data_IF_571824017880
#
_entry.id   IF_571824017880
#
_cell.length_a   1.000
_cell.length_b   1.000
_cell.length_c   1.000
_cell.angle_alpha   90.00
_cell.angle_beta   90.00
_cell.angle_gamma   90.00
#
_symmetry.space_group_name_H-M   'P 1'
#
loop_
_entity.id
_entity.type
_entity.pdbx_description
1 polymer ?
#
# COMPACT_ATOMS: atom_id res chain seq x y z
N UNK A 1 51.62 28.85 10.67
CA UNK A 1 50.59 28.42 10.45
C UNK A 1 50.32 27.36 11.22
N UNK A 2 49.12 27.17 12.00
CA UNK A 2 48.79 26.16 12.75
C UNK A 2 47.66 25.24 12.78
N UNK A 3 48.17 23.89 13.26
CA UNK A 3 47.23 23.01 12.15
C UNK A 3 46.31 23.01 13.39
N UNK A 4 46.19 23.55 14.41
CA UNK A 4 44.84 23.90 15.57
C UNK A 4 44.01 24.11 15.00
N UNK A 5 44.60 25.14 14.34
CA UNK A 5 42.97 26.18 13.31
C UNK A 5 42.42 25.62 12.12
N UNK A 6 43.05 24.50 11.58
CA UNK A 6 41.94 23.93 10.47
C UNK A 6 41.41 22.42 11.07
N UNK A 7 41.86 22.02 12.25
CA UNK A 7 40.76 20.79 12.89
C UNK A 7 39.78 21.22 13.32
N UNK A 8 39.68 22.78 13.68
CA UNK A 8 38.51 23.40 14.24
C UNK A 8 37.85 23.99 13.42
N UNK A 9 38.02 23.96 12.22
CA UNK A 9 37.20 25.05 11.31
C UNK A 9 36.14 23.74 10.19
N UNK A 10 37.15 22.38 10.22
CA UNK A 10 36.35 20.86 9.73
C UNK A 10 35.28 20.96 10.75
N UNK A 11 35.97 20.80 11.73
CA UNK A 11 34.23 20.03 12.67
C UNK A 11 33.42 20.65 12.94
N UNK A 12 33.49 22.36 12.55
CA UNK A 12 32.50 23.22 12.65
C UNK A 12 31.38 23.24 11.46
N UNK A 13 32.55 22.19 10.14
CA UNK A 13 31.80 22.32 8.82
C UNK A 13 30.91 21.08 9.21
N UNK A 14 31.09 19.67 9.70
CA UNK A 14 30.88 18.25 9.90
C UNK A 14 29.53 18.37 10.69
N UNK A 15 29.61 19.35 11.76
CA UNK A 15 28.29 19.66 12.36
C UNK A 15 27.37 20.97 12.10
N UNK A 16 27.09 21.70 10.96
CA UNK A 16 26.07 22.43 10.13
C UNK A 16 25.58 20.82 9.25
N UNK A 17 26.23 19.46 9.33
CA UNK A 17 25.62 19.41 8.29
C UNK A 17 24.59 18.20 8.79
N UNK A 18 24.37 17.76 10.40
CA UNK A 18 23.81 17.22 11.08
C UNK A 18 22.69 18.01 11.65
N UNK A 19 22.04 18.75 11.48
CA UNK A 19 20.73 19.27 11.62
C UNK A 19 20.16 18.49 10.36
N UNK A 20 19.02 17.95 11.06
CA UNK A 20 17.88 17.14 10.48
C UNK A 20 16.99 18.79 10.23
N UNK A 21 16.60 18.51 8.34
CA UNK A 21 15.80 19.62 8.29
C UNK A 21 14.39 20.19 8.81
N UNK A 22 14.94 21.09 9.12
CA UNK A 22 13.41 21.70 10.33
C UNK A 22 12.09 21.23 9.68
N UNK A 23 11.77 20.43 10.99
CA UNK A 23 10.35 19.28 11.25
C UNK A 23 9.15 20.74 10.45
N UNK A 24 9.38 22.07 10.11
CA UNK A 24 8.40 23.22 9.58
C UNK A 24 8.58 22.59 8.28
N UNK A 25 9.26 22.43 7.53
CA UNK A 25 9.27 21.89 6.21
C UNK A 25 8.11 20.99 5.39
N UNK A 26 8.16 19.96 6.51
CA UNK A 26 7.13 19.28 6.68
C UNK A 26 5.74 19.20 7.39
N UNK A 27 5.35 20.62 7.35
CA UNK A 27 3.92 20.89 8.30
C UNK A 27 2.66 20.23 7.11
N UNK A 28 1.63 20.06 7.41
CA UNK A 28 0.75 19.40 6.66
C UNK A 28 -0.46 20.48 6.46
N UNK A 29 -1.21 20.39 5.83
CA UNK A 29 -2.44 21.82 5.46
C UNK A 29 -3.13 20.93 7.03
N UNK A 30 -3.41 21.65 7.11
CA UNK A 30 -4.68 21.90 8.77
C UNK A 30 -4.94 20.35 8.46
N UNK A 31 -5.66 19.73 7.71
CA UNK A 31 -5.93 18.07 7.27
C UNK A 31 -4.92 17.17 7.73
N UNK A 32 -3.60 17.42 7.88
CA UNK A 32 -2.57 16.36 7.55
C UNK A 32 -2.47 15.63 6.71
N UNK A 33 -3.04 16.22 5.25
CA UNK A 33 -2.83 14.94 3.87
C UNK A 33 -2.26 15.94 3.18
N UNK A 34 -0.92 15.96 2.69
CA UNK A 34 -0.31 16.81 1.61
C UNK A 34 -1.07 16.91 0.38
N UNK A 35 -1.36 15.47 0.32
CA UNK A 35 -2.28 15.67 -1.03
C UNK A 35 -3.65 16.26 -1.57
N UNK A 36 -3.68 16.82 -0.35
CA UNK A 36 -4.74 17.80 -0.27
C UNK A 36 -4.37 18.99 -0.60
N UNK A 37 -3.09 19.36 -0.54
CA UNK A 37 -2.60 20.83 -0.37
C UNK A 37 -2.84 21.56 -1.76
N UNK A 38 -3.33 22.81 -1.85
CA UNK A 38 -3.16 23.66 -3.65
C UNK A 38 -1.80 23.46 -4.24
N UNK A 39 -0.40 23.01 -3.70
CA UNK A 39 0.79 22.67 -4.41
C UNK A 39 1.03 21.53 -4.81
N UNK A 40 0.25 21.12 -3.92
CA UNK A 40 0.85 19.31 -4.15
C UNK A 40 0.74 18.76 -6.01
N UNK A 41 0.01 19.20 -6.78
CA UNK A 41 -0.10 19.33 -8.05
C UNK A 41 1.07 19.52 -9.12
N UNK A 42 1.55 20.64 -8.32
CA UNK A 42 2.26 21.65 -9.02
C UNK A 42 3.81 20.99 -8.79
N UNK A 43 4.39 20.25 -8.03
CA UNK A 43 5.22 19.65 -7.07
C UNK A 43 4.71 18.61 -7.43
N UNK A 44 4.30 17.47 -8.41
CA UNK A 44 4.02 16.12 -8.70
C UNK A 44 4.63 16.97 -10.63
N UNK A 45 4.14 17.59 -11.22
CA UNK A 45 4.44 18.24 -12.38
C UNK A 45 5.92 18.46 -12.28
N UNK A 46 6.22 19.17 -11.34
CA UNK A 46 7.87 19.83 -11.04
C UNK A 46 8.80 18.35 -11.15
N UNK A 47 8.40 17.57 -10.28
CA UNK A 47 9.73 16.54 -10.09
C UNK A 47 9.59 15.58 -11.03
N UNK A 48 8.22 15.00 -11.38
CA UNK A 48 7.60 13.61 -12.39
C UNK A 48 8.17 14.23 -13.39
N UNK A 49 7.63 15.49 -14.15
CA UNK A 49 8.00 16.56 -15.39
C UNK A 49 6.97 15.79 -16.56
N UNK A 50 7.59 14.94 -17.23
CA UNK A 50 6.18 14.54 -18.28
C UNK A 50 6.29 13.26 -18.35
N UNK A 51 6.60 12.37 -17.13
CA UNK A 51 6.32 10.92 -16.80
C UNK A 51 5.04 10.33 -16.27
N UNK A 52 4.41 9.57 -16.83
CA UNK A 52 2.84 9.21 -16.63
C UNK A 52 2.88 8.79 -15.29
N UNK A 53 2.09 8.80 -14.64
CA UNK A 53 2.12 8.43 -13.29
C UNK A 53 1.62 6.50 -13.21
N UNK A 54 2.49 5.76 -12.84
CA UNK A 54 2.49 4.87 -13.11
C UNK A 54 2.38 3.85 -10.93
N UNK A 55 1.74 2.94 -11.28
CA UNK A 55 1.55 2.52 -10.14
C UNK A 55 2.92 1.67 -9.54
N UNK A 56 3.90 1.71 -10.17
CA UNK A 56 5.40 0.75 -9.92
C UNK A 56 6.26 2.09 -9.36
N UNK A 57 5.40 3.39 -9.62
CA UNK A 57 6.14 4.42 -8.77
C UNK A 57 5.66 4.61 -7.29
N UNK A 58 4.60 3.86 -7.57
CA UNK A 58 4.25 4.01 -5.30
C UNK A 58 4.85 2.84 -4.53
N UNK A 59 5.06 3.14 -3.60
CA UNK A 59 5.28 2.50 -2.23
C UNK A 59 4.44 1.60 -1.89
N UNK A 60 5.07 -0.21 -1.96
CA UNK A 60 4.10 -1.30 -1.86
C UNK A 60 4.51 -1.50 -0.33
N UNK A 61 3.42 -1.74 0.60
CA UNK A 61 3.47 -2.46 1.67
C UNK A 61 3.10 -4.18 1.49
N UNK A 62 3.82 -4.94 1.27
CA UNK A 62 3.57 -6.55 1.60
C UNK A 62 3.57 -6.77 2.57
N UNK A 63 2.30 -7.89 2.91
CA UNK A 63 2.03 -8.81 4.01
C UNK A 63 3.40 -9.22 4.57
N UNK A 64 3.56 -9.42 5.89
CA UNK A 64 4.85 -9.61 6.89
C UNK A 64 4.73 -11.24 6.89
N UNK A 65 5.33 -12.02 6.64
CA UNK A 65 5.95 -12.84 6.71
C UNK A 65 6.06 -13.40 8.28
N UNK A 66 5.84 -15.28 8.40
CA UNK A 66 5.81 -16.14 9.63
C UNK A 66 4.95 -15.62 10.95
N UNK A 67 3.79 -14.62 10.66
CA UNK A 67 2.96 -13.69 11.47
C UNK A 67 3.50 -12.50 11.92
N UNK A 68 4.49 -11.86 11.79
CA UNK A 68 5.02 -10.79 12.24
C UNK A 68 3.89 -10.14 12.55
N UNK A 69 3.90 -9.28 13.34
CA UNK A 69 2.80 -7.99 13.83
C UNK A 69 3.56 -6.53 13.07
N UNK A 70 4.65 -6.29 12.75
CA UNK A 70 5.03 -5.05 12.11
C UNK A 70 4.79 -5.15 10.68
N UNK A 71 4.71 -4.37 10.09
CA UNK A 71 4.90 -3.50 9.13
C UNK A 71 6.16 -3.57 8.34
N UNK A 72 6.85 -3.59 7.14
CA UNK A 72 7.85 -3.00 6.76
C UNK A 72 7.55 -1.68 5.36
N UNK A 73 7.70 -0.57 5.99
CA UNK A 73 7.10 0.49 5.25
C UNK A 73 8.15 1.06 4.16
N UNK A 74 8.32 1.14 3.39
CA UNK A 74 9.27 2.10 2.67
C UNK A 74 9.68 3.35 2.88
N UNK A 75 10.92 3.84 2.93
CA UNK A 75 11.46 5.38 3.54
C UNK A 75 12.18 5.65 2.57
N UNK A 76 12.45 6.81 3.44
CA UNK A 76 13.68 8.01 1.78
C UNK A 76 14.73 7.03 2.42
N UNK A 77 14.79 6.68 3.67
CA UNK A 77 16.21 6.39 4.06
C UNK A 77 16.46 4.60 4.37
N UNK A 78 15.27 3.86 3.86
CA UNK A 78 15.54 2.81 3.79
C UNK A 78 13.98 2.07 4.60
N UNK A 79 13.64 0.57 4.59
CA UNK A 79 12.51 0.36 5.06
C UNK A 79 12.44 0.96 7.02
N UNK A 80 10.87 1.24 6.79
CA UNK A 80 10.81 1.30 8.25
C UNK A 80 9.70 0.48 9.36
N UNK A 81 10.05 0.60 10.08
CA UNK A 81 9.40 -0.83 10.86
C UNK A 81 8.02 0.16 11.88
N UNK A 82 6.93 -0.36 11.14
CA UNK A 82 5.48 0.00 11.89
C UNK A 82 4.70 -0.61 12.60
N UNK A 83 4.18 -0.59 13.52
CA UNK A 83 2.90 -1.56 14.32
C UNK A 83 1.65 -1.49 13.86
N UNK A 84 1.18 -0.12 13.15
CA UNK A 84 0.12 0.23 12.39
C UNK A 84 0.19 1.15 11.07
N UNK A 85 -0.92 1.10 10.52
CA UNK A 85 -0.83 1.97 8.99
C UNK A 85 -2.03 2.84 8.85
N UNK A 86 -2.05 4.06 9.18
CA UNK A 86 -3.23 4.86 9.62
C UNK A 86 -3.52 5.93 8.45
N UNK A 87 -4.35 6.21 7.82
CA UNK A 87 -4.67 6.84 6.28
C UNK A 87 -6.06 6.61 5.98
N UNK A 88 -6.54 7.30 4.65
CA UNK A 88 -7.41 7.54 3.88
C UNK A 88 -7.08 6.39 3.01
N UNK A 89 -8.23 5.16 2.80
CA UNK A 89 -8.32 4.31 2.20
C UNK A 89 -9.14 4.87 0.30
N UNK A 90 -8.30 5.38 -0.44
CA UNK A 90 -8.55 6.06 -1.74
C UNK A 90 -9.87 4.95 -2.55
N UNK A 91 -9.19 3.98 -2.73
CA UNK A 91 -9.81 2.92 -3.08
C UNK A 91 -9.24 1.60 -3.13
N UNK A 92 -9.73 0.37 -3.51
CA UNK A 92 -8.98 -0.77 -3.49
C UNK A 92 -9.17 -1.57 -5.06
N UNK A 93 -8.24 -2.55 -5.27
CA UNK A 93 -8.50 -3.61 -5.90
C UNK A 93 -8.69 -4.97 -5.56
N UNK A 94 -8.85 -5.81 -5.74
CA UNK A 94 -8.61 -7.13 -6.21
C UNK A 94 -8.14 -8.24 -6.87
N UNK A 95 -6.99 -8.02 -6.86
CA UNK A 95 -5.78 -8.38 -7.96
C UNK A 95 -6.20 -9.94 -8.28
N UNK A 96 -5.82 -10.97 -8.71
CA UNK A 96 -5.59 -12.10 -9.34
C UNK A 96 -4.13 -12.23 -9.74
N UNK A 97 -2.96 -13.27 -9.38
CA UNK A 97 -2.17 -13.55 -10.15
C UNK A 97 -1.67 -15.14 -10.35
N UNK A 98 -1.30 -15.94 -11.54
CA UNK A 98 -1.17 -16.92 -11.39
C UNK A 98 0.49 -17.26 -12.27
N UNK A 99 1.28 -17.93 -11.64
CA UNK A 99 2.73 -18.68 -11.90
C UNK A 99 2.41 -19.74 -12.13
N UNK A 100 2.88 -20.06 -13.58
CA UNK A 100 3.07 -21.72 -13.65
C UNK A 100 4.66 -22.15 -13.27
N UNK A 101 5.09 -21.16 -13.01
CA UNK A 101 6.67 -21.92 -12.94
C UNK A 101 6.16 -21.80 -10.82
N UNK A 102 6.80 -23.16 -10.48
CA UNK A 102 6.65 -23.06 -9.09
C UNK A 102 7.81 -22.55 -8.47
N UNK A 103 7.86 -21.42 -7.36
CA UNK A 103 8.50 -20.56 -6.86
C UNK A 103 9.49 -19.72 -7.85
N UNK A 104 8.53 -18.33 -8.37
CA UNK A 104 9.03 -17.18 -8.87
C UNK A 104 9.64 -16.63 -8.58
N UNK A 105 10.98 -16.50 -9.23
CA UNK A 105 11.87 -15.36 -8.48
C UNK A 105 11.34 -13.63 -8.34
N UNK A 106 11.69 -13.17 -7.58
CA UNK A 106 11.15 -11.76 -7.61
C UNK A 106 11.08 -10.74 -8.50
N UNK A 107 10.14 -10.18 -9.27
CA UNK A 107 9.91 -9.70 -10.41
C UNK A 107 9.60 -10.39 -11.48
N UNK A 108 9.43 -11.82 -11.34
CA UNK A 108 8.99 -12.49 -12.63
C UNK A 108 7.94 -12.32 -12.57
N UNK A 109 7.01 -11.85 -13.62
CA UNK A 109 5.92 -11.15 -14.03
C UNK A 109 4.78 -12.44 -13.90
N UNK A 110 3.50 -12.78 -13.70
CA UNK A 110 2.77 -13.69 -13.48
C UNK A 110 1.93 -14.03 -15.01
N UNK A 111 2.28 -15.36 -15.17
CA UNK A 111 1.76 -15.92 -16.68
C UNK A 111 0.22 -15.91 -16.85
N UNK A 112 -0.73 -15.15 -15.63
CA UNK A 112 -2.34 -15.27 -15.55
C UNK A 112 -2.13 -13.95 -14.89
N UNK A 113 -2.82 -12.81 -15.12
CA UNK A 113 -3.07 -11.30 -14.25
C UNK A 113 -4.75 -11.35 -14.59
N UNK A 114 -5.45 -11.00 -13.36
CA UNK A 114 -6.85 -10.03 -13.18
C UNK A 114 -6.45 -8.83 -12.56
N UNK A 115 -7.12 -8.08 -12.94
CA UNK A 115 -7.12 -6.52 -12.02
C UNK A 115 -8.14 -6.75 -11.30
N UNK A 116 -9.40 -7.45 -11.02
CA UNK A 116 -10.56 -7.45 -10.29
C UNK A 116 -11.14 -8.76 -9.88
N UNK A 117 -10.21 -9.95 -10.53
CA UNK A 117 -10.85 -11.15 -9.99
C UNK A 117 -11.79 -11.65 -11.26
N UNK A 118 -12.26 -10.86 -11.91
CA UNK A 118 -13.69 -11.18 -12.87
C UNK A 118 -12.94 -11.67 -14.40
N UNK A 119 -12.51 -10.98 -14.83
CA UNK A 119 -11.47 -11.25 -16.18
C UNK A 119 -10.23 -11.34 -16.18
N UNK A 120 -9.39 -12.29 -16.65
CA UNK A 120 -7.79 -12.04 -16.46
C UNK A 120 -7.31 -11.04 -17.91
N UNK A 121 -6.60 -10.97 -18.20
CA UNK A 121 -5.32 -9.83 -19.05
C UNK A 121 -5.77 -10.62 -20.37
N UNK A 122 -5.99 -12.14 -20.82
CA UNK A 122 -6.33 -12.15 -22.21
C UNK A 122 -7.63 -13.08 -21.78
N UNK A 123 -8.64 -11.97 -21.26
CA UNK A 123 -9.80 -12.60 -21.71
C UNK A 123 -10.69 -13.67 -20.85
N UNK A 124 -10.05 -14.51 -20.23
CA UNK A 124 -10.95 -15.69 -19.54
C UNK A 124 -11.25 -15.24 -18.05
N UNK A 125 -12.69 -15.92 -17.96
CA UNK A 125 -13.47 -15.68 -17.00
C UNK A 125 -12.48 -16.25 -15.57
N UNK A 126 -12.73 -15.75 -14.72
CA UNK A 126 -11.77 -16.15 -13.48
C UNK A 126 -12.48 -16.82 -12.48
N UNK A 127 -13.64 -17.52 -12.51
CA UNK A 127 -14.86 -18.00 -11.98
C UNK A 127 -14.46 -19.34 -12.42
N UNK A 128 -14.25 -19.50 -13.18
CA UNK A 128 -14.12 -21.05 -14.62
C UNK A 128 -13.22 -21.23 -14.84
N UNK A 129 -12.10 -21.05 -13.95
CA UNK A 129 -10.34 -21.32 -14.27
C UNK A 129 -10.33 -22.55 -13.46
N UNK A 130 -9.16 -23.15 -13.67
CA UNK A 130 -9.03 -24.77 -13.08
C UNK A 130 -7.82 -24.11 -11.86
N UNK A 131 -6.91 -23.12 -12.15
CA UNK A 131 -6.04 -22.94 -11.27
C UNK A 131 -6.93 -22.01 -9.64
N UNK A 132 -8.33 -21.46 -10.27
CA UNK A 132 -8.98 -21.00 -9.14
C UNK A 132 -9.56 -21.59 -8.03
N UNK A 133 -9.78 -23.30 -8.55
CA UNK A 133 -10.15 -24.33 -7.60
C UNK A 133 -9.48 -24.19 -6.77
N UNK A 134 -10.36 -24.74 -5.45
CA UNK A 134 -9.58 -25.20 -4.35
C UNK A 134 -8.73 -26.88 -4.44
N UNK A 135 -6.97 -26.57 -3.77
CA UNK A 135 -6.34 -27.80 -4.04
C UNK A 135 -5.20 -27.76 -5.42
N UNK A 136 -5.97 -26.75 -6.16
CA UNK A 136 -4.91 -26.67 -7.55
C UNK A 136 -3.64 -26.20 -7.54
N UNK A 137 -3.65 -25.93 -6.40
CA UNK A 137 -1.69 -25.53 -6.13
C UNK A 137 -0.59 -26.70 -6.49
N UNK A 138 -1.29 -28.20 -5.86
CA UNK A 138 -0.36 -29.11 -5.55
C UNK A 138 -1.32 -30.17 -5.00
N UNK A 139 -2.60 -30.28 -5.07
CA UNK A 139 -3.12 -31.04 -5.16
C UNK A 139 -3.07 -31.85 -3.73
N UNK A 140 -2.71 -31.84 -2.83
CA UNK A 140 -2.40 -31.71 -1.25
C UNK A 140 -3.15 -31.13 -0.47
N UNK A 141 -2.67 -29.91 -0.63
CA UNK A 141 -3.23 -29.12 -0.05
C UNK A 141 -4.40 -28.18 -0.32
N UNK A 142 -5.04 -27.57 0.31
CA UNK A 142 -6.50 -27.08 0.13
C UNK A 142 -6.22 -25.65 -0.68
N UNK A 143 -4.57 -25.05 -1.00
CA UNK A 143 -4.42 -23.77 -1.71
C UNK A 143 -4.87 -24.11 -3.49
N UNK A 144 -4.65 -22.70 -3.60
CA UNK A 144 -5.28 -22.70 -4.62
C UNK A 144 -4.00 -22.06 -5.64
N UNK A 145 -3.84 -22.56 -6.83
CA UNK A 145 -2.80 -21.93 -7.88
C UNK A 145 -2.98 -20.47 -7.83
N UNK A 146 -3.85 -19.82 -8.12
CA UNK A 146 -4.11 -18.69 -8.60
C UNK A 146 -4.39 -17.74 -6.92
N UNK A 147 -3.51 -17.17 -6.71
CA UNK A 147 -3.35 -16.28 -5.78
C UNK A 147 -4.29 -14.96 -5.76
N UNK A 148 -5.20 -14.66 -4.94
CA UNK A 148 -6.31 -13.26 -5.17
C UNK A 148 -5.50 -12.78 -3.51
N UNK A 149 -5.77 -11.08 -3.81
CA UNK A 149 -5.52 -10.51 -2.72
C UNK A 149 -6.25 -9.43 -2.80
N UNK A 150 -6.08 -8.39 -1.88
CA UNK A 150 -6.72 -6.78 -2.42
C UNK A 150 -5.84 -6.11 -2.11
N UNK A 151 -5.36 -5.32 -2.71
CA UNK A 151 -4.32 -3.83 -3.21
C UNK A 151 -5.67 -3.11 -2.78
N UNK A 152 -5.04 -1.98 -1.04
CA UNK A 152 -5.51 -0.73 -0.96
C UNK A 152 -4.84 0.19 -1.39
N UNK A 153 -5.28 1.53 -1.67
CA UNK A 153 -4.77 2.81 -1.64
C UNK A 153 -4.54 3.65 -0.61
N UNK A 154 -3.64 3.15 0.34
CA UNK A 154 -3.57 4.16 1.44
C UNK A 154 -2.99 5.32 1.44
N UNK A 155 -3.88 6.64 1.35
CA UNK A 155 -3.13 7.94 1.63
C UNK A 155 -2.66 7.91 2.83
N UNK A 156 -1.54 8.44 3.57
CA UNK A 156 -1.22 8.73 4.46
C UNK A 156 -0.53 10.08 4.96
N UNK A 157 -0.99 10.70 5.99
CA UNK A 157 -0.54 11.97 6.12
C UNK A 157 0.76 12.49 5.76
N UNK A 158 1.16 13.43 5.48
CA UNK A 158 2.91 13.97 5.04
C UNK A 158 3.30 13.55 3.51
N UNK A 159 2.00 12.27 2.91
CA UNK A 159 2.82 11.94 1.75
C UNK A 159 1.61 12.74 0.78
N UNK A 160 1.97 12.87 -0.81
CA UNK A 160 1.47 12.81 -1.77
C UNK A 160 0.67 11.91 -2.81
N UNK A 161 1.63 10.73 -2.66
CA UNK A 161 1.41 9.15 -3.21
C UNK A 161 0.42 8.74 -2.15
N UNK A 162 -0.37 7.72 -2.49
CA UNK A 162 -1.03 6.93 -2.09
C UNK A 162 0.15 5.70 -1.52
N UNK A 163 0.18 5.22 -0.27
CA UNK A 163 0.79 3.45 -0.59
C UNK A 163 0.01 2.39 -0.52
N UNK A 164 0.38 1.57 -1.56
CA UNK A 164 0.04 0.24 -1.81
C UNK A 164 0.31 -0.60 -0.46
N UNK A 165 -0.87 -0.70 0.01
CA UNK A 165 -1.39 -2.19 0.73
C UNK A 165 -1.89 -3.56 0.34
N UNK A 166 -1.00 -4.78 0.07
CA UNK A 166 -1.35 -5.43 0.08
C UNK A 166 -1.88 -6.53 0.82
N UNK A 167 -3.21 -6.61 1.08
CA UNK A 167 -3.77 -7.08 2.12
C UNK A 167 -4.18 -9.15 1.82
N UNK A 168 -3.35 -10.07 2.22
CA UNK A 168 -3.84 -11.61 2.06
C UNK A 168 -5.47 -11.69 2.01
N UNK A 169 -5.46 -12.93 0.87
CA UNK A 169 -6.64 -13.36 1.06
C UNK A 169 -7.53 -13.83 2.40
N UNK A 170 -6.48 -14.34 3.77
CA UNK A 170 -7.05 -14.63 5.05
C UNK A 170 -7.63 -13.30 5.44
N UNK A 171 -7.52 -12.09 4.88
CA UNK A 171 -7.23 -11.06 5.83
C UNK A 171 -8.75 -10.34 4.41
N UNK A 172 -9.22 -10.90 3.73
CA UNK A 172 -10.21 -10.26 2.90
C UNK A 172 -11.39 -10.51 3.45
N UNK A 173 -12.03 -10.68 4.35
CA UNK A 173 -13.31 -11.57 4.77
C UNK A 173 -13.12 -10.18 5.80
N UNK A 174 -12.12 -9.58 6.76
CA UNK A 174 -12.71 -8.62 7.67
C UNK A 174 -12.39 -7.31 7.01
N UNK A 175 -11.71 -7.33 5.78
CA UNK A 175 -11.88 -5.84 5.03
C UNK A 175 -13.41 -5.68 4.31
N UNK A 176 -13.39 -6.78 3.87
CA UNK A 176 -15.06 -7.27 3.90
C UNK A 176 -16.37 -6.06 4.43
N UNK A 177 -16.04 -7.02 5.76
CA UNK A 177 -17.00 -7.28 6.82
C UNK A 177 -16.66 -5.12 7.29
N UNK A 178 -15.51 -4.73 7.13
CA UNK A 178 -15.06 -3.38 7.30
C UNK A 178 -15.52 -2.07 6.54
N UNK A 179 -15.96 -2.46 5.58
CA UNK A 179 -16.76 -1.94 4.13
C UNK A 179 -18.12 -1.72 4.33
N UNK A 180 -18.29 -3.09 4.60
CA UNK A 180 -19.54 -3.50 4.54
C UNK A 180 -20.72 -2.12 5.92
N UNK A 181 -19.81 -2.23 7.23
CA UNK A 181 -19.79 -1.78 7.96
C UNK A 181 -20.21 -0.14 8.00
N UNK A 182 -19.44 0.49 6.72
CA UNK A 182 -19.46 1.27 6.62
C UNK A 182 -20.45 2.06 5.87
N UNK A 183 -20.87 0.90 4.89
CA UNK A 183 -21.60 1.29 3.77
C UNK A 183 -22.85 1.14 4.89
N UNK A 184 -23.31 0.00 5.53
CA UNK A 184 -24.32 0.29 6.47
C UNK A 184 -24.81 1.59 7.39
N UNK A 185 -23.74 2.78 7.01
CA UNK A 185 -23.92 3.90 7.96
C UNK A 185 -23.93 4.91 7.01
N UNK A 186 -23.93 4.81 5.50
CA UNK A 186 -24.09 5.69 4.48
C UNK A 186 -22.63 6.18 4.44
N UNK A 187 -21.40 5.92 5.00
CA UNK A 187 -20.29 6.15 5.01
C UNK A 187 -19.20 5.75 3.75
N UNK A 188 -19.04 6.82 2.81
CA UNK A 188 -17.77 6.07 2.00
C UNK A 188 -16.42 5.54 2.20
N UNK A 189 -15.85 4.45 2.03
CA UNK A 189 -14.96 4.14 2.69
C UNK A 189 -13.33 5.46 2.38
N UNK A 190 -13.49 6.05 1.60
CA UNK A 190 -12.80 7.08 0.90
C UNK A 190 -12.90 8.37 1.75
N UNK A 191 -14.09 8.42 2.93
CA UNK A 191 -14.45 9.56 4.25
C UNK A 191 -14.25 9.45 5.42
N UNK A 192 -13.17 8.22 5.61
CA UNK A 192 -12.78 7.92 7.06
C UNK A 192 -11.11 7.49 6.85
N UNK A 193 -10.72 7.89 8.07
CA UNK A 193 -9.24 7.71 8.84
C UNK A 193 -9.39 6.02 8.88
N UNK A 194 -8.77 5.43 8.66
CA UNK A 194 -9.10 3.91 8.94
C UNK A 194 -7.27 3.68 9.52
N UNK A 195 -7.56 2.71 10.74
CA UNK A 195 -6.43 2.02 11.04
C UNK A 195 -6.14 0.97 10.48
N UNK A 196 -5.08 0.38 10.44
CA UNK A 196 -4.84 -1.02 9.48
C UNK A 196 -3.63 -1.74 10.67
N UNK A 197 -3.96 -2.57 11.39
CA UNK A 197 -3.06 -3.41 12.19
C UNK A 197 -3.01 -4.82 11.85
N UNK A 198 -1.78 -5.76 12.80
CA UNK A 198 -1.98 -6.66 12.59
C UNK A 198 -2.40 -7.84 13.48
N UNK A 199 -2.75 -8.90 13.71
CA UNK A 199 -2.58 -9.56 14.35
C UNK A 199 -2.35 -11.18 14.40
N UNK A 200 -1.47 -11.78 15.50
CA UNK A 200 -0.66 -13.00 14.60
C UNK A 200 -1.83 -14.51 14.86
N UNK A 201 -1.81 -15.17 14.02
CA UNK A 201 -3.16 -16.12 13.97
C UNK A 201 -2.35 -17.55 13.31
N UNK A 202 -2.85 -18.06 13.37
CA UNK A 202 -2.22 -19.40 13.11
C UNK A 202 -2.95 -20.46 12.04
N UNK A 203 -2.67 -20.95 11.18
CA UNK A 203 -3.81 -21.95 10.22
C UNK A 203 -4.17 -23.16 10.60
N UNK A 204 -4.89 -24.23 10.08
CA UNK A 204 -4.70 -25.23 10.23
C UNK A 204 -3.31 -26.14 10.52
N UNK A 205 -2.97 -26.22 9.81
CA UNK A 205 -1.87 -26.91 9.95
C UNK A 205 -0.54 -26.00 10.40
N UNK A 206 -0.70 -25.16 11.58
CA UNK A 206 -0.04 -24.61 12.39
C UNK A 206 1.25 -23.46 12.33
N UNK A 207 0.82 -22.99 10.87
CA UNK A 207 1.37 -22.02 10.43
C UNK A 207 1.24 -20.63 10.79
N UNK A 208 2.51 -20.26 11.12
CA UNK A 208 1.86 -18.81 11.87
C UNK A 208 1.59 -17.96 10.34
N UNK A 209 0.68 -16.59 10.61
CA UNK A 209 0.27 -15.97 9.45
C UNK A 209 -0.03 -14.75 10.42
N UNK A 210 0.21 -13.16 9.61
CA UNK A 210 -0.33 -12.27 9.90
C UNK A 210 -2.26 -11.93 9.43
N UNK A 211 -2.91 -11.30 10.40
CA UNK A 211 -4.49 -11.14 10.30
C UNK A 211 -4.22 -9.51 10.15
N UNK A 212 -4.97 -9.17 9.19
CA UNK A 212 -4.84 -7.77 8.66
C UNK A 212 -6.30 -7.39 9.74
N UNK A 213 -6.58 -6.48 10.69
CA UNK A 213 -7.72 -5.79 11.15
C UNK A 213 -7.64 -4.33 10.76
N UNK A 214 -9.37 -3.96 10.36
CA UNK A 214 -9.39 -2.02 10.09
C UNK A 214 -10.41 -1.65 11.17
N UNK A 215 -9.89 -0.45 11.50
CA UNK A 215 -10.68 -0.14 12.23
C UNK A 215 -10.75 1.70 11.99
N UNK A 216 -11.97 2.55 11.78
CA UNK A 216 -12.36 3.52 11.70
C UNK A 216 -11.55 4.33 12.97
N UNK A 217 -11.20 5.08 12.70
CA UNK A 217 -10.64 6.35 13.93
C UNK A 217 -11.54 7.65 13.45
N UNK A 218 -11.73 8.34 12.55
CA UNK A 218 -12.03 9.04 12.39
C UNK A 218 -12.79 9.36 10.79
N UNK A 219 -14.28 10.30 11.39
CA UNK A 219 -14.97 10.21 9.54
C UNK A 219 -14.93 11.90 9.27
N UNK A 220 -14.19 12.30 7.92
CA UNK A 220 -14.08 13.92 7.31
C UNK A 220 -15.14 14.14 7.66
N UNK A 221 -15.08 15.80 7.05
CA UNK A 221 -15.50 16.55 7.42
C UNK A 221 -15.90 16.43 5.87
N UNK A 222 -17.27 16.99 5.41
CA UNK A 222 -17.46 17.45 3.91
C UNK A 222 -16.95 17.79 2.94
N UNK A 223 -15.84 18.90 3.38
CA UNK A 223 -15.05 19.79 2.59
C UNK A 223 -13.94 19.17 2.43
N UNK A 224 -13.23 18.46 3.62
CA UNK A 224 -12.06 17.39 3.17
C UNK A 224 -12.25 16.22 2.52
N UNK A 225 -13.66 15.28 2.49
CA UNK A 225 -14.24 14.48 1.79
C UNK A 225 -14.37 14.89 0.37
N UNK A 226 -14.31 16.28 0.17
CA UNK A 226 -14.45 16.74 -1.01
C UNK A 226 -13.01 16.60 -2.03
N UNK A 227 -12.15 17.35 -1.34
CA UNK A 227 -10.58 17.26 -1.53
C UNK A 227 -10.36 16.05 -2.07
N UNK A 228 -10.52 14.82 -1.21
CA UNK A 228 -10.31 13.51 -1.28
C UNK A 228 -10.57 13.19 -2.85
N UNK A 229 -11.93 13.26 -2.86
CA UNK A 229 -12.78 12.94 -4.31
C UNK A 229 -11.86 13.17 -5.54
N UNK A 230 -11.96 14.45 -5.48
CA UNK A 230 -11.19 15.02 -6.13
C UNK A 230 -9.82 14.69 -6.38
N UNK A 231 -8.54 14.45 -5.65
CA UNK A 231 -7.50 13.42 -5.46
C UNK A 231 -7.43 12.01 -5.98
N UNK A 232 -9.22 11.33 -5.80
CA UNK A 232 -9.20 10.32 -6.40
C UNK A 232 -9.17 10.07 -7.35
N UNK A 233 -9.47 11.40 -8.11
CA UNK A 233 -10.07 11.42 -10.01
C UNK A 233 -8.33 11.29 -10.68
N UNK A 234 -7.50 12.22 -9.97
CA UNK A 234 -6.29 11.94 -10.17
C UNK A 234 -5.49 10.43 -10.28
N UNK A 235 -5.85 9.96 -9.33
CA UNK A 235 -5.26 8.47 -8.56
C UNK A 235 -5.58 7.73 -9.83
N UNK A 236 -7.13 7.49 -10.36
CA UNK A 236 -7.81 6.74 -11.28
C UNK A 236 -7.14 7.02 -12.71
N UNK A 237 -7.07 8.20 -13.26
CA UNK A 237 -6.49 8.58 -14.51
C UNK A 237 -4.93 8.03 -14.49
N UNK A 238 -4.56 7.63 -13.77
CA UNK A 238 -3.30 7.08 -13.54
C UNK A 238 -3.57 5.44 -13.87
N UNK A 239 -2.50 5.25 -15.13
CA UNK A 239 -2.77 3.92 -15.62
C UNK A 239 -2.17 2.78 -15.07
N UNK A 240 -3.11 1.34 -14.24
CA UNK A 240 -2.86 1.15 -13.30
C UNK A 240 -3.11 -0.39 -13.83
N UNK A 241 -1.59 -0.81 -13.98
CA UNK A 241 -1.15 -2.30 -14.10
C UNK A 241 -0.52 -2.95 -12.37
N UNK A 242 -1.23 -3.80 -11.62
CA UNK A 242 -1.07 -4.18 -10.40
C UNK A 242 0.19 -4.63 -10.55
N UNK A 243 0.97 -4.19 -9.60
CA UNK A 243 2.40 -4.73 -9.50
C UNK A 243 2.55 -6.02 -8.64
N UNK A 244 2.43 -7.67 -9.59
CA UNK A 244 2.78 -8.76 -8.69
C UNK A 244 3.89 -8.72 -8.45
N UNK A 245 4.84 -8.67 -7.80
CA UNK A 245 5.96 -9.19 -6.78
C UNK A 245 5.70 -10.30 -5.94
N UNK A 246 6.41 -11.47 -7.16
CA UNK A 246 6.17 -12.77 -6.64
C UNK A 246 4.83 -13.28 -5.10
N UNK A 247 5.06 -14.69 -5.13
CA UNK A 247 4.04 -15.41 -4.30
C UNK A 247 4.61 -14.96 -2.79
N UNK A 248 3.34 -14.87 -2.19
CA UNK A 248 3.07 -14.63 -0.71
C UNK A 248 2.53 -16.18 -0.63
#
# INVERSE_FOLDING_TARGET
MDATNLKTRMNTKVQAMEAAPPEDLWNPSDSGYLALSSNALDLIKENLKQQSLSFQLFDLVKSPSGGSTVFSVPGLSGEEAEKELTGIILDYMTPRAYWATPDPVEGTPPTCLSKDSLISADGKVCAHCPFNDFGSKDGESNAKACKESVLLFLLRPGSVFPLLVRVPVTSKKLFLKYTTRLVSRLTPLSSVVTKITLEKATSREGKPYALFHFDAVEVLGSEEAEKVREFMDIVHAADVEPVFTEAD
#
